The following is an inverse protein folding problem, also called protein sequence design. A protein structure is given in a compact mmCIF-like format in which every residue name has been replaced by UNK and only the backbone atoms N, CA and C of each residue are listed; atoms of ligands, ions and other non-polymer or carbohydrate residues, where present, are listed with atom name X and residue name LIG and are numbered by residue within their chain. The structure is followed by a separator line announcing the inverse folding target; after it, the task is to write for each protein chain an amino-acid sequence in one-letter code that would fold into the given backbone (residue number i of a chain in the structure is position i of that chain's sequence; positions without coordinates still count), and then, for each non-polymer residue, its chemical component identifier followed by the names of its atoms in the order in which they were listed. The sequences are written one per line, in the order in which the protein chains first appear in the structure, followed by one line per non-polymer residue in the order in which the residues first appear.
data_IF_130918931218
#
_entry.id   IF_130918931218
#
_cell.length_a   1.000
_cell.length_b   1.000
_cell.length_c   1.000
_cell.angle_alpha   90.00
_cell.angle_beta   90.00
_cell.angle_gamma   90.00
#
_symmetry.space_group_name_H-M   'P 1'
#
loop_
_entity.id
_entity.type
_entity.pdbx_description
1 polymer ?
#
# COMPACT_ATOMS: atom_id res chain seq x y z
N UNK A 1 5.63 -15.63 -4.29
CA UNK A 1 5.95 -14.97 -5.24
C UNK A 1 4.31 -14.77 -6.30
N UNK A 2 3.99 -15.64 -6.54
CA UNK A 2 2.90 -15.62 -7.59
C UNK A 2 1.25 -15.04 -6.98
N UNK A 3 1.32 -15.69 -5.78
CA UNK A 3 0.42 -15.12 -4.73
C UNK A 3 0.48 -13.61 -4.29
N UNK A 4 1.84 -13.21 -4.54
CA UNK A 4 2.27 -11.72 -4.06
C UNK A 4 1.73 -10.76 -5.43
N UNK A 5 2.44 -11.25 -6.32
CA UNK A 5 2.09 -10.83 -7.82
C UNK A 5 0.36 -10.59 -7.89
N UNK A 6 -0.17 -11.54 -7.70
CA UNK A 6 -1.57 -11.75 -8.18
C UNK A 6 -2.41 -10.78 -6.80
N UNK A 7 -1.85 -11.03 -5.93
CA UNK A 7 -2.99 -9.59 -4.48
C UNK A 7 -2.44 -8.67 -5.27
N UNK A 8 -1.21 -8.04 -5.42
CA UNK A 8 -0.74 -6.47 -6.02
C UNK A 8 -1.62 -6.12 -7.31
N UNK A 9 -1.35 -7.43 -8.09
CA UNK A 9 -2.41 -6.95 -9.58
C UNK A 9 -3.73 -6.93 -9.24
N UNK A 10 -4.59 -7.45 -8.38
CA UNK A 10 -6.13 -7.11 -7.72
C UNK A 10 -6.25 -5.75 -7.18
N UNK A 11 -5.31 -5.86 -6.07
CA UNK A 11 -5.42 -3.86 -5.47
C UNK A 11 -5.08 -3.01 -6.51
N UNK A 12 -3.78 -3.13 -7.56
CA UNK A 12 -3.57 -2.17 -8.49
C UNK A 12 -4.58 -2.37 -9.28
N UNK A 13 -5.57 -3.21 -9.88
CA UNK A 13 -6.68 -3.27 -10.40
C UNK A 13 -8.01 -2.31 -9.51
N UNK A 14 -8.27 -2.37 -8.71
CA UNK A 14 -8.95 -1.82 -7.57
C UNK A 14 -8.98 -0.33 -7.53
N UNK A 15 -7.48 -0.28 -6.82
CA UNK A 15 -7.33 1.12 -7.27
C UNK A 15 -5.63 1.73 -7.90
N UNK A 16 -5.28 2.47 -8.58
CA UNK A 16 -4.39 3.10 -9.20
C UNK A 16 -2.80 2.78 -8.14
N UNK A 17 -2.80 3.56 -6.84
CA UNK A 17 -1.62 3.63 -6.09
C UNK A 17 -0.95 2.26 -5.49
N UNK A 18 -1.74 1.22 -5.88
CA UNK A 18 -1.08 0.10 -4.94
C UNK A 18 0.68 -0.69 -6.13
N UNK A 19 0.09 -0.01 -7.38
CA UNK A 19 1.32 -0.75 -8.62
C UNK A 19 2.81 -0.25 -7.92
N UNK A 20 2.55 0.53 -7.31
CA UNK A 20 4.08 1.51 -6.90
C UNK A 20 4.41 0.45 -5.46
N UNK A 21 3.60 -0.34 -5.28
CA UNK A 21 4.95 -1.75 -4.64
C UNK A 21 5.30 -2.35 -5.14
N UNK A 22 5.01 -2.46 -6.37
CA UNK A 22 5.72 -3.59 -7.34
C UNK A 22 7.31 -3.45 -7.00
N UNK A 23 8.01 -2.50 -7.34
CA UNK A 23 9.53 -2.98 -6.46
C UNK A 23 9.59 -3.41 -5.07
N UNK A 24 9.23 -3.11 -4.07
CA UNK A 24 9.57 -3.49 -2.96
C UNK A 24 8.85 -4.73 -2.10
N UNK A 25 7.42 -5.34 -3.18
CA UNK A 25 7.13 -6.42 -2.62
C UNK A 25 8.42 -7.24 -3.75
N UNK A 26 8.58 -6.91 -4.50
CA UNK A 26 9.34 -7.58 -5.62
C UNK A 26 10.83 -8.27 -4.71
N UNK A 27 11.37 -7.18 -3.97
CA UNK A 27 12.66 -7.65 -3.38
C UNK A 27 12.02 -8.50 -2.04
N UNK A 28 10.94 -7.94 -1.14
CA UNK A 28 11.13 -9.15 -0.31
C UNK A 28 10.72 -10.30 -0.93
N UNK A 29 9.72 -10.53 -2.05
CA UNK A 29 9.76 -12.00 -2.34
C UNK A 29 11.49 -12.31 -3.04
N UNK A 30 12.09 -11.50 -3.29
CA UNK A 30 13.18 -11.70 -3.56
C UNK A 30 14.05 -12.73 -2.22
N UNK A 31 14.19 -11.96 -1.51
CA UNK A 31 14.79 -12.05 -0.38
C UNK A 31 14.30 -13.57 0.48
N UNK A 32 13.22 -13.66 0.61
CA UNK A 32 12.40 -14.62 0.90
C UNK A 32 12.70 -15.94 -0.14
N UNK A 33 13.19 -16.26 -0.88
CA UNK A 33 13.21 -16.95 -2.19
C UNK A 33 14.96 -17.22 -1.73
N UNK A 34 15.33 -16.44 -1.33
CA UNK A 34 17.20 -16.72 -1.19
C UNK A 34 17.20 -17.47 -0.14
N UNK A 35 15.81 -16.70 1.33
CA UNK A 35 16.26 -17.66 2.45
C UNK A 35 15.92 -19.26 2.26
N UNK A 36 14.28 -18.82 1.52
CA UNK A 36 13.99 -20.80 1.53
C UNK A 36 15.35 -21.41 0.54
N UNK A 37 16.10 -21.05 -0.20
CA UNK A 37 16.86 -21.64 -0.98
C UNK A 37 18.48 -22.25 0.29
N UNK A 38 18.87 -20.89 0.61
CA UNK A 38 19.55 -21.31 2.38
C UNK A 38 19.44 -22.53 3.11
N UNK A 39 18.28 -22.39 3.72
CA UNK A 39 17.50 -23.31 4.83
C UNK A 39 17.57 -24.92 3.49
N UNK A 40 16.98 -25.18 2.69
CA UNK A 40 16.88 -25.89 1.86
C UNK A 40 18.73 -26.80 1.55
N UNK A 41 19.92 -25.66 1.06
CA UNK A 41 20.62 -26.38 1.09
C UNK A 41 21.64 -26.70 2.02
N UNK A 42 21.18 -26.22 3.13
CA UNK A 42 21.92 -26.84 5.07
C UNK A 42 21.26 -28.26 4.90
N UNK A 43 22.61 -29.23 4.82
CA UNK A 43 22.57 -30.49 5.61
C UNK A 43 21.92 -30.55 6.78
N UNK A 44 22.01 -31.48 6.99
CA UNK A 44 21.59 -32.18 8.83
C UNK A 44 22.82 -32.05 9.79
N UNK A 45 22.58 -31.70 11.34
CA UNK A 45 23.44 -31.29 12.37
C UNK A 45 24.37 -32.29 12.47
N UNK A 46 25.31 -31.85 11.78
CA UNK A 46 27.20 -32.09 12.49
C UNK A 46 27.58 -31.02 12.25
N UNK A 47 27.32 -30.32 14.18
CA UNK A 47 27.83 -29.93 15.06
C UNK A 47 28.56 -28.80 14.72
N UNK A 48 28.47 -27.34 14.03
CA UNK A 48 29.12 -26.42 14.77
C UNK A 48 28.11 -25.21 15.11
N UNK A 49 27.63 -24.60 16.51
CA UNK A 49 27.10 -23.76 16.48
C UNK A 49 27.49 -22.57 15.62
N UNK A 50 28.73 -21.86 15.49
CA UNK A 50 29.53 -20.92 15.26
C UNK A 50 30.12 -20.70 13.53
N UNK A 51 29.69 -21.74 13.33
CA UNK A 51 29.86 -21.63 11.48
C UNK A 51 29.03 -21.40 11.39
N UNK A 52 29.04 -19.92 10.32
CA UNK A 52 28.32 -19.18 10.06
C UNK A 52 28.55 -20.19 8.22
N UNK A 53 27.45 -20.55 7.81
CA UNK A 53 27.58 -21.28 6.82
C UNK A 53 27.19 -19.94 5.31
N UNK A 54 28.80 -20.24 4.83
CA UNK A 54 29.08 -19.04 3.69
C UNK A 54 27.86 -19.44 2.54
N UNK A 55 27.01 -18.29 2.56
CA UNK A 55 26.01 -18.91 1.78
C UNK A 55 26.82 -18.50 0.15
N UNK A 56 27.11 -19.46 -0.38
CA UNK A 56 27.33 -19.58 -1.57
C UNK A 56 26.48 -18.78 -2.53
N UNK A 57 27.40 -17.60 -3.12
CA UNK A 57 26.74 -16.53 -3.94
C UNK A 57 26.65 -17.24 -5.27
N UNK A 58 26.56 -18.45 -6.05
CA UNK A 58 26.75 -19.10 -7.15
C UNK A 58 25.44 -19.74 -7.18
N UNK A 59 24.63 -19.93 -5.99
CA UNK A 59 23.56 -20.76 -5.68
C UNK A 59 22.31 -20.12 -5.95
N UNK A 60 22.26 -18.44 -5.98
CA UNK A 60 21.50 -17.32 -5.42
C UNK A 60 20.96 -17.65 -7.29
N UNK A 61 19.41 -17.21 -7.26
CA UNK A 61 18.93 -17.15 -7.92
C UNK A 61 19.04 -16.07 -8.57
N UNK A 62 19.04 -15.77 -10.24
CA UNK A 62 19.35 -14.53 -11.03
C UNK A 62 18.31 -13.81 -10.68
N UNK A 63 18.47 -12.08 -10.14
CA UNK A 63 17.41 -11.34 -9.84
C UNK A 63 16.80 -10.64 -10.80
N UNK A 64 17.02 -10.98 -11.79
CA UNK A 64 16.88 -10.21 -13.51
C UNK A 64 15.70 -11.10 -13.69
N UNK A 65 15.90 -12.24 -14.26
CA UNK A 65 14.31 -13.19 -14.41
C UNK A 65 13.68 -13.41 -13.36
N UNK A 66 14.06 -13.06 -12.24
CA UNK A 66 12.77 -13.44 -11.29
C UNK A 66 11.87 -11.99 -11.44
N UNK A 67 12.25 -10.83 -11.45
CA UNK A 67 12.22 -9.67 -11.74
C UNK A 67 10.97 -9.53 -12.61
N UNK A 68 11.36 -9.87 -13.86
CA UNK A 68 10.90 -10.43 -15.10
C UNK A 68 9.89 -11.04 -15.03
N UNK A 69 9.60 -12.15 -14.47
CA UNK A 69 8.98 -13.26 -14.30
C UNK A 69 7.98 -12.49 -13.16
N UNK A 70 7.86 -11.66 -12.33
CA UNK A 70 6.97 -10.93 -11.41
C UNK A 70 6.44 -9.38 -11.83
N UNK A 71 7.23 -9.37 -12.64
CA UNK A 71 6.43 -8.30 -13.67
C UNK A 71 5.18 -8.43 -14.66
N UNK A 72 5.97 -9.68 -15.47
CA UNK A 72 5.10 -10.35 -16.25
C UNK A 72 3.73 -10.80 -15.82
N UNK A 73 3.68 -11.75 -14.42
CA UNK A 73 2.61 -12.31 -13.52
C UNK A 73 2.15 -11.47 -13.83
N UNK A 74 2.53 -10.16 -12.93
CA UNK A 74 1.75 -8.62 -12.46
C UNK A 74 1.15 -8.27 -13.52
N UNK A 75 1.47 -8.31 -14.46
CA UNK A 75 0.83 -7.21 -15.82
C UNK A 75 -0.04 -8.61 -16.33
N UNK A 76 0.01 -10.21 -16.28
CA UNK A 76 -0.60 -11.22 -17.08
C UNK A 76 -2.03 -10.83 -16.30
N UNK A 77 -2.07 -10.76 -14.86
CA UNK A 77 -3.07 -11.03 -14.10
C UNK A 77 -3.54 -10.20 -14.34
N UNK A 78 -2.90 -8.53 -14.50
CA UNK A 78 -3.90 -7.10 -14.45
C UNK A 78 -4.73 -6.68 -15.68
N UNK A 79 -3.82 -7.38 -16.52
CA UNK A 79 -4.46 -7.53 -18.09
C UNK A 79 -5.96 -8.72 -18.16
N UNK A 80 -5.87 -9.43 -17.59
CA UNK A 80 -6.82 -10.72 -17.31
C UNK A 80 -7.95 -9.76 -16.18
N UNK A 81 -7.73 -9.53 -15.43
CA UNK A 81 -8.93 -8.73 -14.75
C UNK A 81 -9.33 -7.74 -15.44
N UNK A 82 -8.74 -6.82 -16.40
CA UNK A 82 -9.10 -5.78 -17.22
C UNK A 82 -10.00 -6.21 -18.27
N UNK A 83 -9.75 -7.60 -18.98
CA UNK A 83 -10.51 -8.18 -20.01
C UNK A 83 -11.64 -8.87 -19.49
N UNK A 84 -11.51 -9.46 -18.09
CA UNK A 84 -12.99 -9.92 -17.50
C UNK A 84 -13.95 -8.49 -17.14
N UNK A 85 -13.54 -7.96 -16.98
CA UNK A 85 -14.30 -6.59 -16.36
C UNK A 85 -15.22 -5.89 -18.07
N UNK A 86 -13.84 -6.14 -19.13
CA UNK A 86 -14.95 -5.58 -20.43
C UNK A 86 -15.43 -6.48 -20.81
N UNK A 87 -15.75 -7.89 -20.61
CA UNK A 87 -16.21 -9.18 -21.02
C UNK A 87 -17.53 -8.77 -20.13
N UNK A 88 -17.49 -8.88 -18.66
CA UNK A 88 -18.78 -8.62 -18.04
C UNK A 88 -19.84 -7.56 -17.90
N UNK A 89 -18.77 -6.24 -18.42
CA UNK A 89 -19.12 -5.21 -17.88
C UNK A 89 -20.26 -4.36 -19.68
N UNK A 90 -21.47 -3.53 -19.63
CA UNK A 90 -21.72 -3.06 -21.03
C UNK A 90 -20.40 -2.25 -21.39
N UNK A 91 -19.95 -1.65 -20.67
CA UNK A 91 -18.92 0.02 -21.15
C UNK A 91 -17.69 0.04 -20.24
N UNK A 92 -16.53 0.78 -20.85
CA UNK A 92 -15.63 0.82 -20.40
C UNK A 92 -15.35 1.88 -19.70
N UNK A 93 -16.19 2.50 -19.14
CA UNK A 93 -16.34 3.65 -18.04
C UNK A 93 -15.89 3.89 -17.17
N UNK A 94 -15.39 2.31 -16.66
CA UNK A 94 -14.82 1.85 -15.30
C UNK A 94 -13.45 2.24 -15.49
N UNK A 95 -12.96 2.44 -16.70
CA UNK A 95 -11.10 2.93 -16.75
C UNK A 95 -11.02 3.77 -16.10
N UNK A 96 -11.80 5.70 -17.36
CA UNK A 96 -11.78 6.78 -16.67
C UNK A 96 -11.73 6.85 -15.25
N UNK A 97 -13.09 6.00 -14.43
CA UNK A 97 -13.68 6.24 -13.35
C UNK A 97 -12.81 5.60 -12.31
N UNK A 98 -11.84 4.77 -12.39
CA UNK A 98 -10.57 4.12 -11.02
C UNK A 98 -9.45 4.76 -11.49
N UNK A 99 -9.12 4.59 -13.49
CA UNK A 99 -7.66 5.25 -13.12
C UNK A 99 -7.48 6.38 -13.45
N UNK A 100 -8.32 7.54 -14.43
CA UNK A 100 -7.66 8.38 -14.67
C UNK A 100 -8.40 9.77 -13.99
N UNK A 101 -9.64 8.98 -12.98
CA UNK A 101 -10.03 9.99 -11.90
C UNK A 101 -9.16 10.70 -11.10
N UNK A 102 -7.89 9.66 -10.47
CA UNK A 102 -7.19 10.40 -9.38
C UNK A 102 -6.05 10.59 -10.25
N UNK A 103 -5.75 10.50 -11.45
CA UNK A 103 -4.71 11.42 -12.33
C UNK A 103 -5.52 13.03 -12.84
N UNK A 104 -6.28 12.90 -12.82
CA UNK A 104 -7.14 14.10 -13.17
C UNK A 104 -7.53 14.95 -12.09
N UNK A 105 -7.83 14.47 -11.07
CA UNK A 105 -8.30 14.99 -9.66
C UNK A 105 -9.86 15.72 -10.37
N UNK A 106 -10.43 15.29 -10.73
CA UNK A 106 -11.52 16.31 -11.49
C UNK A 106 -12.07 17.08 -10.04
N UNK A 107 -12.46 16.10 -9.30
CA UNK A 107 -13.37 16.65 -8.09
C UNK A 107 -12.26 17.02 -6.91
N UNK A 108 -12.48 18.14 -6.17
CA UNK A 108 -11.46 18.89 -5.17
C UNK A 108 -12.34 19.17 -4.22
N UNK A 109 -13.61 18.12 -3.76
CA UNK A 109 -14.75 18.46 -2.01
C UNK A 109 -13.74 17.78 -1.26
N UNK A 110 -13.80 18.39 -0.44
CA UNK A 110 -12.64 18.18 1.15
C UNK A 110 -13.00 16.97 1.45
N UNK A 111 -11.50 16.51 1.64
CA UNK A 111 -11.25 14.71 2.56
C UNK A 111 -10.37 14.90 3.32
N UNK A 112 -10.48 13.71 4.08
CA UNK A 112 -8.83 13.83 4.87
C UNK A 112 -7.78 14.01 4.68
N UNK A 113 -7.10 13.77 2.67
CA UNK A 113 -6.33 13.74 2.33
C UNK A 113 -5.88 14.94 1.75
N UNK A 114 -4.51 15.03 1.38
CA UNK A 114 -3.50 16.93 1.01
C UNK A 114 -4.13 17.10 -0.25
N UNK A 115 -4.59 16.84 -1.09
CA UNK A 115 -4.54 17.02 -2.65
C UNK A 115 -5.32 18.04 -2.60
N UNK A 116 -6.80 17.59 -2.10
CA UNK A 116 -7.79 18.52 -2.44
C UNK A 116 -7.65 20.27 -2.03
N UNK A 117 -6.60 20.52 -0.68
CA UNK A 117 -6.53 21.56 -0.50
C UNK A 117 -5.63 22.54 -1.19
N UNK A 118 -4.46 21.06 -1.77
CA UNK A 118 -3.11 21.88 -3.02
C UNK A 118 -3.91 22.06 -4.10
N UNK A 119 -4.73 21.71 -4.28
CA UNK A 119 -5.53 22.10 -5.62
C UNK A 119 -6.42 22.87 -5.82
N UNK A 120 -7.37 23.41 -4.52
CA UNK A 120 -8.05 24.49 -4.71
C UNK A 120 -7.13 25.75 -4.47
N UNK A 121 -6.27 26.04 -4.25
CA UNK A 121 -5.32 27.28 -4.21
C UNK A 121 -4.79 27.48 -5.48
N UNK A 122 -4.50 26.83 -6.20
CA UNK A 122 -3.45 26.54 -7.06
C UNK A 122 -4.26 26.94 -8.59
N UNK A 123 -3.64 27.97 -9.06
CA UNK A 123 -4.43 28.41 -10.63
C UNK A 123 -4.51 27.51 -11.66
N UNK A 124 -5.35 27.26 -12.63
CA UNK A 124 -5.93 26.39 -13.54
C UNK A 124 -4.49 25.74 -14.16
N UNK A 125 -4.09 27.46 -14.66
CA UNK A 125 -3.19 27.78 -16.06
C UNK A 125 -1.88 26.19 -15.39
N UNK A 126 -1.56 26.20 -13.63
CA UNK A 126 -0.43 25.09 -13.48
C UNK A 126 -0.84 23.75 -13.03
N UNK A 127 -1.93 23.59 -12.86
CA UNK A 127 -3.39 22.59 -11.95
C UNK A 127 -2.24 20.93 -13.09
N UNK A 128 -2.17 20.83 -14.53
CA UNK A 128 -1.95 20.06 -15.02
C UNK A 128 0.08 19.31 -14.96
N UNK A 129 0.91 20.52 -14.51
CA UNK A 129 1.98 20.69 -13.96
C UNK A 129 1.81 19.64 -12.73
N UNK A 130 1.71 20.59 -12.04
CA UNK A 130 1.53 20.31 -10.59
C UNK A 130 0.94 18.45 -10.61
N UNK A 131 0.29 18.10 -11.02
CA UNK A 131 -0.56 17.34 -11.03
C UNK A 131 0.89 16.10 -11.33
N UNK A 132 1.19 15.96 -12.20
CA UNK A 132 2.21 15.50 -12.93
C UNK A 132 3.38 15.66 -11.62
N UNK A 133 3.53 16.79 -11.13
CA UNK A 133 4.76 16.79 -9.98
C UNK A 133 4.87 15.40 -8.82
N UNK A 134 3.29 16.22 -7.83
CA UNK A 134 2.73 15.10 -7.19
C UNK A 134 2.86 13.38 -7.44
N UNK A 135 2.18 13.19 -9.12
CA UNK A 135 2.58 11.87 -9.11
C UNK A 135 4.25 11.34 -8.93
N UNK A 136 5.20 12.08 -9.97
CA UNK A 136 6.14 11.80 -10.06
C UNK A 136 7.02 11.50 -8.45
N UNK A 137 7.01 12.44 -7.64
CA UNK A 137 6.68 12.57 -6.20
C UNK A 137 6.45 11.11 -5.42
N UNK A 138 4.68 11.00 -5.36
CA UNK A 138 4.90 9.20 -5.14
C UNK A 138 5.58 8.22 -5.56
N UNK A 139 5.94 8.21 -7.29
CA UNK A 139 6.74 7.46 -7.71
C UNK A 139 8.11 7.29 -7.31
N UNK A 140 8.91 8.99 -6.64
CA UNK A 140 10.15 8.80 -6.77
C UNK A 140 10.42 8.13 -5.46
N UNK A 141 9.82 7.41 -4.42
CA UNK A 141 9.80 6.69 -3.15
C UNK A 141 10.50 5.13 -3.59
N UNK A 142 9.72 4.70 -4.52
CA UNK A 142 9.83 3.16 -4.85
C UNK A 142 10.94 2.69 -4.86
N UNK A 143 11.94 3.35 -5.80
CA UNK A 143 13.08 2.60 -5.89
C UNK A 143 14.07 2.74 -5.37
N UNK A 144 14.31 4.41 -4.72
CA UNK A 144 15.14 4.64 -3.59
C UNK A 144 15.16 3.98 -2.09
N UNK A 145 13.81 3.94 -1.62
CA UNK A 145 13.51 2.85 -0.69
C UNK A 145 14.24 1.67 -1.11
N UNK A 146 13.80 1.25 -2.22
CA UNK A 146 14.08 0.03 -2.47
C UNK A 146 15.97 -0.45 -2.14
N UNK A 147 16.46 0.44 -2.96
CA UNK A 147 18.33 0.69 -2.95
C UNK A 147 18.91 0.91 -1.67
N UNK A 148 18.03 1.50 -0.58
CA UNK A 148 18.43 1.80 0.70
C UNK A 148 18.15 0.86 1.41
N UNK A 149 16.71 0.46 1.69
CA UNK A 149 16.49 -0.84 2.78
C UNK A 149 16.84 -2.12 2.25
N UNK A 150 17.62 -2.18 1.47
CA UNK A 150 17.88 -3.79 0.50
C UNK A 150 17.98 -4.83 1.77
N UNK A 151 18.33 -4.45 2.85
CA UNK A 151 18.74 -5.29 3.96
C UNK A 151 17.57 -5.50 4.61
N UNK A 152 16.76 -4.90 4.68
CA UNK A 152 15.69 -4.75 5.23
C UNK A 152 14.38 -4.54 4.28
N UNK A 153 14.11 -5.63 3.23
CA UNK A 153 13.07 -5.71 2.40
C UNK A 153 11.39 -5.17 2.82
N UNK A 154 11.29 -5.71 4.25
CA UNK A 154 10.07 -5.51 5.11
C UNK A 154 9.94 -4.38 4.82
N UNK A 155 10.70 -3.72 5.71
CA UNK A 155 10.51 -1.66 6.24
C UNK A 155 10.59 -0.85 4.56
N UNK A 156 10.81 -1.26 3.74
CA UNK A 156 11.32 -1.02 2.57
C UNK A 156 9.38 -0.71 1.72
N UNK A 157 8.67 -2.04 1.76
CA UNK A 157 7.12 -2.32 1.96
C UNK A 157 6.42 -0.93 2.60
N UNK A 158 6.89 -1.53 4.01
CA UNK A 158 5.92 -0.70 5.45
C UNK A 158 6.28 0.68 4.96
N UNK A 159 7.42 1.45 4.45
CA UNK A 159 7.48 2.53 4.29
C UNK A 159 6.81 2.95 3.10
N UNK A 160 6.49 2.27 1.65
CA UNK A 160 6.09 2.51 0.83
C UNK A 160 4.44 2.70 0.82
N UNK A 161 4.04 1.46 1.70
CA UNK A 161 2.35 2.17 2.31
C UNK A 161 2.10 2.70 2.91
N UNK A 162 2.94 3.67 3.92
CA UNK A 162 2.72 5.12 4.23
C UNK A 162 2.62 5.93 3.16
N UNK A 163 3.93 6.05 2.54
CA UNK A 163 4.11 7.13 1.17
C UNK A 163 2.30 7.28 0.77
N UNK A 164 1.77 5.99 -0.20
CA UNK A 164 0.71 5.93 -0.30
C UNK A 164 -0.29 6.11 0.33
N UNK A 165 -0.82 6.00 1.34
CA UNK A 165 -1.34 6.36 2.21
C UNK A 165 -1.52 7.84 2.71
N UNK A 166 -0.29 8.66 2.69
CA UNK A 166 -0.33 9.43 2.93
C UNK A 166 -0.99 10.95 1.84
N UNK A 167 -0.17 10.09 0.40
CA UNK A 167 -0.12 10.99 -0.69
C UNK A 167 -1.12 10.45 -1.33
N UNK A 168 -2.35 10.13 -1.41
CA UNK A 168 -3.46 9.37 -1.79
C UNK A 168 -4.08 10.77 -2.45
N UNK A 169 -4.50 10.48 -3.93
CA UNK A 169 -5.19 12.22 -4.12
C UNK A 169 -6.71 12.26 -3.58
N UNK A 170 -7.70 10.86 -3.49
CA UNK A 170 -8.58 10.97 -2.86
C UNK A 170 -8.36 9.48 -1.20
N UNK A 171 -7.65 10.33 -0.40
CA UNK A 171 -7.78 9.57 0.67
C UNK A 171 -8.78 9.50 1.21
N UNK A 172 -9.27 8.17 2.02
CA UNK A 172 -10.17 8.05 2.28
C UNK A 172 -10.31 7.35 4.00
N UNK A 173 -11.29 7.42 4.78
CA UNK A 173 -10.88 7.15 6.23
C UNK A 173 -10.33 5.51 6.85
N UNK A 174 -10.30 4.96 5.47
CA UNK A 174 -9.68 3.85 5.62
C UNK A 174 -8.33 4.34 5.60
N UNK A 175 -7.35 5.06 4.87
CA UNK A 175 -6.20 5.31 4.56
C UNK A 175 -5.82 6.55 5.84
N UNK A 176 -6.43 6.83 6.19
CA UNK A 176 -6.18 7.64 7.62
C UNK A 176 -5.84 6.52 8.70
N UNK A 177 -6.66 5.54 8.65
CA UNK A 177 -6.57 4.30 9.96
C UNK A 177 -5.15 3.79 9.53
N UNK A 178 -4.98 3.49 7.90
CA UNK A 178 -3.63 2.61 7.83
C UNK A 178 -2.50 3.47 8.29
N UNK A 179 -2.62 4.26 7.74
CA UNK A 179 -1.64 5.62 8.10
C UNK A 179 -1.10 5.71 9.74
N UNK A 180 -2.35 5.11 10.75
CA UNK A 180 -2.10 5.31 12.19
C UNK A 180 -1.69 4.28 12.42
N UNK A 181 -2.26 3.17 12.28
CA UNK A 181 -2.02 1.59 12.40
C UNK A 181 -0.18 1.37 11.78
N UNK A 182 0.33 2.04 11.06
CA UNK A 182 2.15 2.17 10.31
C UNK A 182 2.98 3.10 11.39
N UNK A 183 2.08 4.01 11.80
CA UNK A 183 2.45 4.87 12.71
C UNK A 183 2.63 4.14 14.18
N UNK A 184 2.00 3.55 14.86
CA UNK A 184 1.29 3.08 16.15
C UNK A 184 2.60 1.92 15.63
N UNK A 185 2.86 0.95 14.45
CA UNK A 185 3.57 0.08 14.51
C UNK A 185 5.36 0.54 14.30
N UNK A 186 5.24 1.40 14.07
CA UNK A 186 6.76 1.63 13.94
C UNK A 186 7.09 2.26 15.00
N UNK A 187 6.32 3.37 15.93
CA UNK A 187 6.85 3.81 17.40
C UNK A 187 6.56 3.37 18.68
N UNK A 188 5.47 2.28 18.26
CA UNK A 188 5.11 1.69 19.55
C UNK A 188 5.98 0.68 20.59
N UNK A 189 7.18 -0.14 19.10
CA UNK A 189 8.18 -0.88 20.16
C UNK A 189 9.40 0.19 20.42
N UNK A 190 9.00 1.11 20.19
CA UNK A 190 10.56 2.38 20.57
C UNK A 190 9.57 2.75 21.91
N UNK A 191 8.53 3.15 21.86
CA UNK A 191 8.18 3.97 23.15
C UNK A 191 7.64 2.51 24.59
N UNK A 192 7.67 1.70 24.10
CA UNK A 192 7.86 0.68 25.26
C UNK A 192 9.25 0.19 25.46
N UNK A 193 10.06 0.37 24.63
CA UNK A 193 11.48 0.40 25.03
C UNK A 193 12.44 1.77 25.87
N UNK A 194 11.41 2.81 25.47
CA UNK A 194 11.88 3.88 26.16
C UNK A 194 11.50 3.54 27.67
N UNK A 195 10.27 3.03 27.67
CA UNK A 195 9.85 3.11 29.14
C UNK A 195 10.21 1.97 30.30
N UNK A 196 9.79 0.77 29.35
CA UNK A 196 10.51 -0.42 30.26
C UNK A 196 12.08 -0.57 30.37
N UNK A 197 12.56 -0.70 29.62
CA UNK A 197 13.91 -1.10 29.28
C UNK A 197 15.31 0.31 29.47
N UNK A 198 14.87 1.51 28.83
CA UNK A 198 15.92 2.54 29.15
C UNK A 198 15.39 3.49 30.39
N UNK A 199 14.26 3.52 30.84
CA UNK A 199 13.94 4.09 31.66
C UNK A 199 14.15 5.90 31.69
N UNK A 200 14.17 6.18 30.81
CA UNK A 200 13.97 7.29 29.80
C UNK A 200 12.87 8.09 29.63
N UNK A 201 11.47 7.42 29.17
CA UNK A 201 10.38 7.44 28.41
C UNK A 201 9.55 7.34 29.59
N UNK A 202 8.40 8.53 29.26
CA UNK A 202 7.20 8.25 30.49
C UNK A 202 6.27 7.35 30.13
N UNK A 203 5.21 6.79 30.86
CA UNK A 203 4.57 5.39 30.53
C UNK A 203 3.21 6.27 29.65
N UNK A 204 3.09 7.59 29.95
CA UNK A 204 2.15 8.63 28.83
C UNK A 204 2.45 8.35 27.44
N UNK A 205 4.04 8.40 26.98
CA UNK A 205 4.00 8.24 25.39
C UNK A 205 3.18 6.47 25.14
N UNK A 206 3.74 5.49 25.93
CA UNK A 206 3.09 4.20 25.26
C UNK A 206 1.61 3.74 25.51
N UNK A 207 1.27 4.71 27.08
CA UNK A 207 -0.34 4.66 26.40
C UNK A 207 -0.89 5.81 24.92
N UNK A 208 -0.37 7.01 24.73
CA UNK A 208 -0.95 7.43 24.20
C UNK A 208 -0.92 6.83 22.18
N UNK A 209 0.41 5.98 22.62
CA UNK A 209 0.13 4.94 21.39
C UNK A 209 -0.83 4.15 21.29
N UNK A 210 -1.46 3.07 22.27
CA UNK A 210 -1.43 2.54 22.57
C UNK A 210 -3.47 3.10 21.97
N UNK A 211 -3.56 4.25 22.24
CA UNK A 211 -5.11 5.10 21.95
C UNK A 211 -4.96 5.30 20.56
N UNK A 212 -3.90 5.89 19.80
CA UNK A 212 -3.94 5.63 18.08
C UNK A 212 -4.10 4.83 17.60
N UNK A 213 -3.48 3.42 17.85
CA UNK A 213 -3.74 2.22 18.07
C UNK A 213 -5.12 1.59 17.89
N UNK A 214 -6.02 1.83 18.88
CA UNK A 214 -7.18 1.48 19.21
C UNK A 214 -8.32 2.11 18.61
N UNK A 215 -7.98 3.53 18.20
CA UNK A 215 -8.62 4.65 17.50
C UNK A 215 -8.75 4.27 16.34
N UNK A 216 -7.35 3.28 15.63
CA UNK A 216 -7.44 3.35 13.89
C UNK A 216 -8.27 2.05 13.69
N UNK A 217 -8.47 1.41 15.16
CA UNK A 217 -9.04 0.11 14.38
C UNK A 217 -10.75 0.25 15.10
N UNK A 218 -11.05 1.65 15.74
CA UNK A 218 -12.55 1.50 15.45
C UNK A 218 -12.67 2.38 14.44
N UNK A 219 -12.06 2.76 13.82
CA UNK A 219 -12.24 3.60 12.68
C UNK A 219 -12.80 2.48 11.23
N UNK A 220 -11.65 1.54 11.56
CA UNK A 220 -11.72 0.37 10.38
C UNK A 220 -12.94 -0.84 10.48
N UNK A 221 -12.96 -0.92 11.63
CA UNK A 221 -14.53 -1.63 12.22
C UNK A 221 -15.60 -0.24 11.32
N UNK A 222 -15.21 0.85 11.86
CA UNK A 222 -16.97 1.16 12.00
C UNK A 222 -17.13 1.93 9.98
N UNK A 223 -16.42 2.36 9.35
CA UNK A 223 -15.91 2.40 7.92
C UNK A 223 -16.46 0.83 7.37
N UNK A 224 -15.94 -0.57 7.92
CA UNK A 224 -16.80 -1.71 7.11
C UNK A 224 -17.72 -1.64 7.50
N UNK A 225 -18.55 -1.47 9.05
CA UNK A 225 -19.49 -1.41 9.37
C UNK A 225 -20.89 -0.57 8.62
N UNK A 226 -20.59 0.99 7.92
CA UNK A 226 -21.01 1.84 7.61
C UNK A 226 -21.05 1.29 6.28
N UNK A 227 -20.10 0.59 5.61
CA UNK A 227 -19.92 0.28 3.97
C UNK A 227 -20.89 -0.88 3.69
N UNK A 228 -20.85 -1.70 5.00
CA UNK A 228 -22.19 -3.03 4.60
C UNK A 228 -23.69 -2.51 5.47
N UNK A 229 -23.93 -1.69 6.14
CA UNK A 229 -25.49 -0.91 6.47
C UNK A 229 -25.65 -0.21 5.16
N UNK A 230 -24.92 0.73 4.50
CA UNK A 230 -24.84 1.51 2.94
C UNK A 230 -25.34 0.83 1.81
N UNK A 231 -24.61 -0.54 1.58
CA UNK A 231 -25.24 -1.56 0.74
C UNK A 231 -26.68 -2.18 1.01
N UNK A 232 -26.58 -2.01 2.29
CA UNK A 232 -28.40 -3.02 2.63
C UNK A 232 -29.21 -1.94 2.73
N UNK A 233 -28.81 -0.81 2.97
CA UNK A 233 -29.83 0.02 2.72
C UNK A 233 -30.20 0.65 1.33
N UNK A 234 -29.12 0.49 0.65
CA UNK A 234 -29.35 0.82 -1.32
C UNK A 234 -29.89 -0.24 -2.04
N UNK A 235 -30.01 -1.46 -1.40
CA UNK A 235 -30.63 -2.33 -1.99
C UNK A 235 -32.14 -2.68 -1.80
N UNK A 236 -32.59 -1.95 -0.31
CA UNK A 236 -33.76 -1.66 -0.03
C UNK A 236 -34.45 -0.95 -0.40
N UNK A 237 -34.23 0.29 -0.74
CA UNK A 237 -34.50 1.48 -1.26
C UNK A 237 -33.74 1.92 -2.90
N UNK A 238 -34.13 1.41 -3.60
CA UNK A 238 -33.59 1.04 -5.41
C UNK A 238 -34.48 2.77 -5.90
N UNK A 239 -35.26 3.35 -5.47
CA UNK A 239 -35.66 4.45 -5.65
C UNK A 239 -34.83 5.82 -5.17
N UNK A 240 -33.33 6.25 -4.53
CA UNK A 240 -32.95 6.68 -3.76
C UNK A 240 -31.71 7.08 -4.74
N UNK A 241 -31.25 5.95 -5.52
CA UNK A 241 -30.12 5.86 -6.21
C UNK A 241 -29.97 6.39 -7.32
N UNK A 242 -31.26 7.22 -7.87
CA UNK A 242 -31.08 7.86 -8.94
C UNK A 242 -31.71 9.36 -8.82
N UNK A 243 -31.10 9.69 -7.50
CA UNK A 243 -32.09 11.08 -7.46
C UNK A 243 -30.10 11.62 -6.77
N UNK A 244 -29.68 13.08 -7.67
CA UNK A 244 -28.74 13.81 -7.72
C UNK A 244 -28.52 14.33 -6.19
N UNK A 245 -28.32 13.76 -5.24
CA UNK A 245 -28.26 14.53 -4.37
C UNK A 245 -27.47 16.24 -4.51
N UNK A 246 -28.20 17.19 -4.46
CA UNK A 246 -27.80 18.24 -4.93
C UNK A 246 -27.08 18.60 -3.81
N UNK A 247 -26.05 18.46 -3.64
CA UNK A 247 -24.42 19.55 -2.83
C UNK A 247 -24.84 21.07 -3.06
N UNK A 248 -25.47 21.74 -1.73
CA UNK A 248 -25.70 22.81 -1.63
C UNK A 248 -23.83 23.50 -1.36
#
# INVERSE_FOLDING_TARGET
MPTSAFALAVASYLSLHPAFLLPPIGMLCYDRLCQQQATTSATPPDQNPDSKAAVDQRTLPPAIPFALLLTTIFLATFALLLGLSSLLLPSFQFIPSVYLTPLQLPDLTPNPGLWWYFFIEMFDAFRSFFLGVFWLHMLSYSVPLCLRLRKQPLAAVVLMLGVNAVFEPYANIGAVALAGLLYCTLLGPAFHHLWIYAGSGNANFFYAITLVWNLALVIILTDTLYAVLRDEWEFERPEGVAKEIRQI
#
